data_IF_988418906885
#
_entry.id   IF_988418906885
#
_cell.length_a   1.000
_cell.length_b   1.000
_cell.length_c   1.000
_cell.angle_alpha   90.00
_cell.angle_beta   90.00
_cell.angle_gamma   90.00
#
_symmetry.space_group_name_H-M   'P 1'
#
loop_
_entity.id
_entity.type
_entity.pdbx_description
1 polymer ?
#
# COMPACT_ATOMS: atom_id res chain seq x y z
N UNK A 1 -60.24 -35.45 9.59
CA UNK A 1 -59.65 -34.28 9.06
C UNK A 1 -58.10 -34.14 9.09
N UNK A 2 -56.95 -34.41 8.22
CA UNK A 2 -56.13 -34.32 8.05
C UNK A 2 -55.98 -33.32 6.33
N UNK A 3 -55.11 -32.29 6.87
CA UNK A 3 -53.58 -32.76 6.66
C UNK A 3 -53.01 -31.62 7.18
N UNK A 4 -51.27 -30.98 7.45
CA UNK A 4 -50.12 -32.18 6.71
C UNK A 4 -49.12 -30.52 6.71
N UNK A 5 -47.99 -30.86 7.10
CA UNK A 5 -46.75 -30.17 6.85
C UNK A 5 -46.06 -28.85 7.51
N UNK A 6 -45.21 -29.01 8.74
CA UNK A 6 -43.40 -28.77 7.67
C UNK A 6 -43.65 -27.59 7.62
N UNK A 7 -42.53 -26.94 8.58
CA UNK A 7 -41.81 -25.75 8.70
C UNK A 7 -40.92 -24.87 9.16
N UNK A 8 -39.33 -25.93 8.95
CA UNK A 8 -38.34 -25.40 9.26
C UNK A 8 -37.53 -24.71 10.57
N UNK A 9 -36.46 -25.41 10.81
CA UNK A 9 -35.25 -24.41 11.20
C UNK A 9 -35.02 -23.69 10.60
N UNK A 10 -34.70 -22.47 11.22
CA UNK A 10 -34.21 -21.61 10.50
C UNK A 10 -33.23 -20.95 11.45
N UNK A 11 -31.50 -21.10 11.32
CA UNK A 11 -30.89 -20.53 13.23
C UNK A 11 -30.73 -18.65 12.60
N UNK A 12 -31.08 -18.12 13.86
CA UNK A 12 -30.79 -16.89 14.25
C UNK A 12 -29.88 -16.33 13.60
N UNK A 13 -29.58 -15.75 12.41
CA UNK A 13 -28.90 -14.89 11.29
C UNK A 13 -28.49 -13.91 12.06
N UNK A 14 -27.10 -13.91 13.45
CA UNK A 14 -26.87 -12.80 13.88
C UNK A 14 -25.84 -11.95 13.05
N UNK A 15 -26.66 -10.85 12.49
CA UNK A 15 -26.16 -9.76 11.58
C UNK A 15 -24.86 -9.12 12.47
N UNK A 16 -23.93 -10.31 11.91
CA UNK A 16 -22.36 -9.46 11.92
C UNK A 16 -22.39 -7.82 12.25
N UNK A 17 -22.17 -7.48 13.42
CA UNK A 17 -21.84 -6.16 13.35
C UNK A 17 -20.61 -5.46 13.16
N UNK A 18 -20.53 -4.95 11.64
CA UNK A 18 -19.18 -4.42 11.08
C UNK A 18 -18.24 -4.07 12.40
N UNK A 19 -17.50 -4.71 12.73
CA UNK A 19 -16.28 -4.48 13.14
C UNK A 19 -16.04 -3.32 13.37
N UNK A 20 -15.93 -2.61 14.57
CA UNK A 20 -15.68 -0.89 14.58
C UNK A 20 -14.19 -0.83 14.05
N UNK A 21 -13.38 -1.87 14.29
CA UNK A 21 -11.85 -1.73 13.67
C UNK A 21 -11.87 -1.43 12.63
N UNK A 22 -12.56 -1.95 11.92
CA UNK A 22 -12.99 -1.47 10.30
C UNK A 22 -13.26 -0.40 10.16
N UNK A 23 -13.98 0.46 10.69
CA UNK A 23 -14.71 2.07 10.16
C UNK A 23 -13.53 2.43 10.95
N UNK A 24 -12.45 2.62 11.95
CA UNK A 24 -11.67 3.49 12.16
C UNK A 24 -10.08 3.26 11.37
N UNK A 25 -10.42 1.73 11.26
CA UNK A 25 -9.00 1.76 9.91
C UNK A 25 -9.10 2.95 8.49
N UNK A 26 -10.64 2.66 8.36
CA UNK A 26 -10.82 3.56 7.24
C UNK A 26 -10.61 5.21 7.41
N UNK A 27 -11.49 5.63 8.97
CA UNK A 27 -11.48 6.71 8.70
C UNK A 27 -9.60 7.45 8.91
N UNK A 28 -8.81 6.22 9.59
CA UNK A 28 -7.03 6.61 9.73
C UNK A 28 -6.48 7.27 8.25
N UNK A 29 -7.05 6.04 7.48
CA UNK A 29 -6.61 5.93 5.81
C UNK A 29 -7.16 7.28 5.52
N UNK A 30 -7.77 8.56 5.95
CA UNK A 30 -8.11 9.49 5.07
C UNK A 30 -7.11 10.68 5.37
N UNK A 31 -6.55 10.45 6.47
CA UNK A 31 -5.17 11.73 6.84
C UNK A 31 -4.32 11.01 7.04
N UNK A 32 -3.91 9.98 7.06
CA UNK A 32 -2.36 9.01 6.86
C UNK A 32 -2.50 8.65 4.91
N UNK A 33 -3.77 8.13 4.57
CA UNK A 33 -3.44 7.38 3.19
C UNK A 33 -3.07 8.71 2.37
N UNK A 34 -2.77 9.43 2.16
CA UNK A 34 -2.24 10.41 1.35
C UNK A 34 -0.42 10.60 1.28
N UNK A 35 0.33 10.77 2.63
CA UNK A 35 1.20 10.39 2.73
C UNK A 35 2.46 9.37 2.36
N UNK A 36 1.48 8.02 2.62
CA UNK A 36 1.56 6.87 1.96
C UNK A 36 1.47 6.87 0.36
N UNK A 37 1.09 7.31 -0.52
CA UNK A 37 0.82 8.23 -1.73
C UNK A 37 2.09 8.41 -2.21
N UNK A 38 2.22 9.95 -1.55
CA UNK A 38 3.33 10.61 -1.85
C UNK A 38 4.82 9.66 -1.70
N UNK A 39 4.93 9.13 -0.48
CA UNK A 39 6.20 8.34 -0.96
C UNK A 39 5.81 7.22 -1.71
N UNK A 40 4.66 6.52 -2.17
CA UNK A 40 4.85 5.47 -3.41
C UNK A 40 5.23 6.25 -4.18
N UNK A 41 4.94 7.61 -4.71
CA UNK A 41 5.08 8.30 -6.15
C UNK A 41 6.57 8.46 -6.01
N UNK A 42 6.87 9.16 -5.02
CA UNK A 42 8.55 9.25 -4.64
C UNK A 42 9.27 8.05 -5.16
N UNK A 43 8.78 6.68 -4.11
CA UNK A 43 9.63 5.65 -4.69
C UNK A 43 9.93 5.57 -5.77
N UNK A 44 8.10 5.44 -6.46
CA UNK A 44 8.92 5.06 -8.33
C UNK A 44 8.85 5.78 -9.28
N UNK A 45 9.28 7.19 -8.87
CA UNK A 45 9.95 8.62 -9.46
C UNK A 45 11.32 8.08 -8.99
N UNK A 46 11.96 7.56 -8.14
CA UNK A 46 12.97 6.98 -7.86
C UNK A 46 13.85 5.83 -8.39
N UNK A 47 12.89 4.83 -8.40
CA UNK A 47 13.31 3.73 -9.34
C UNK A 47 13.45 4.08 -10.48
N UNK A 48 12.44 4.75 -11.41
CA UNK A 48 12.52 4.94 -13.19
C UNK A 48 13.72 5.98 -13.32
N UNK A 49 14.03 6.91 -11.83
CA UNK A 49 15.32 7.65 -12.25
C UNK A 49 16.71 6.74 -12.32
N UNK A 50 16.48 5.81 -11.56
CA UNK A 50 17.22 5.30 -11.50
C UNK A 50 17.69 3.76 -11.96
N UNK A 51 16.84 3.99 -13.33
CA UNK A 51 16.42 3.02 -14.35
C UNK A 51 15.92 1.32 -13.56
N UNK A 52 15.78 1.17 -12.39
CA UNK A 52 15.62 -0.10 -11.55
C UNK A 52 14.48 -0.59 -12.42
N UNK A 53 13.70 -0.45 -13.64
CA UNK A 53 12.10 -0.92 -13.74
C UNK A 53 11.44 -2.17 -13.61
N UNK A 54 12.61 -3.26 -13.30
CA UNK A 54 12.23 -4.35 -12.49
C UNK A 54 11.72 -3.87 -10.93
N UNK A 55 12.26 -3.37 -10.51
CA UNK A 55 12.04 -3.12 -8.85
C UNK A 55 10.39 -2.16 -8.82
N UNK A 56 10.33 -1.40 -9.91
CA UNK A 56 8.87 -0.71 -9.97
C UNK A 56 8.03 -1.54 -10.60
N UNK A 57 8.17 -2.22 -11.34
CA UNK A 57 7.20 -3.29 -11.69
C UNK A 57 6.66 -4.15 -10.22
N UNK A 58 7.87 -4.62 -10.03
CA UNK A 58 7.11 -5.51 -8.79
C UNK A 58 6.48 -4.80 -7.46
N UNK A 59 6.99 -3.74 -7.40
CA UNK A 59 6.13 -2.34 -6.41
C UNK A 59 4.96 -2.18 -6.83
N UNK A 60 4.77 -2.06 -8.19
CA UNK A 60 2.86 -1.65 -8.67
C UNK A 60 2.75 -2.97 -8.32
N UNK A 61 3.12 -4.09 -9.07
CA UNK A 61 1.85 -5.60 -8.65
C UNK A 61 1.72 -5.65 -7.33
N UNK A 62 2.81 -5.35 -6.54
CA UNK A 62 2.32 -5.77 -5.18
C UNK A 62 1.54 -4.70 -4.37
N UNK A 63 1.19 -3.31 -4.86
CA UNK A 63 0.33 -2.29 -4.55
C UNK A 63 -1.41 -2.71 -4.76
N UNK A 64 -2.28 -2.49 -3.69
CA UNK A 64 -3.85 -3.05 -4.07
C UNK A 64 -3.74 -1.85 -5.48
N UNK A 65 -5.09 -2.11 -6.32
CA UNK A 65 -5.26 -1.51 -7.39
C UNK A 65 -6.50 -0.30 -6.86
N UNK A 66 -6.81 -0.31 -5.40
CA UNK A 66 -7.59 0.97 -5.35
C UNK A 66 -6.21 1.72 -5.31
N UNK A 67 -5.43 1.68 -4.42
CA UNK A 67 -4.07 2.43 -4.30
C UNK A 67 -3.71 3.24 -5.46
N UNK A 68 -3.25 2.22 -6.66
CA UNK A 68 -2.95 2.62 -7.98
C UNK A 68 -3.64 3.44 -8.64
N UNK A 69 -4.94 3.57 -8.53
CA UNK A 69 -6.34 4.00 -9.16
C UNK A 69 -6.14 5.87 -8.35
N UNK A 70 -6.11 5.48 -7.11
CA UNK A 70 -5.79 6.87 -6.55
C UNK A 70 -4.97 7.82 -6.99
N UNK A 71 -3.53 6.80 -7.21
CA UNK A 71 -2.42 7.30 -7.70
C UNK A 71 -2.38 7.80 -8.96
N UNK A 72 -3.22 7.20 -9.72
CA UNK A 72 -3.78 7.92 -11.27
C UNK A 72 -4.33 9.29 -10.83
N UNK A 73 -5.58 9.29 -10.19
CA UNK A 73 -6.64 10.03 -9.89
C UNK A 73 -5.81 11.73 -9.67
N UNK A 74 -5.07 11.68 -9.27
CA UNK A 74 -4.16 12.14 -8.54
C UNK A 74 -3.25 13.18 -9.75
N UNK A 75 -2.93 14.84 -9.26
CA UNK A 75 -2.50 15.36 -10.79
C UNK A 75 -1.61 14.95 -11.34
N UNK A 76 -1.42 15.60 -12.47
CA UNK A 76 -0.33 15.12 -13.20
C UNK A 76 1.38 15.03 -13.14
N UNK A 77 1.25 16.63 -12.26
CA UNK A 77 2.68 16.80 -11.76
C UNK A 77 2.93 16.13 -10.18
N UNK A 78 2.09 14.99 -9.75
CA UNK A 78 2.29 14.29 -8.96
C UNK A 78 3.31 13.21 -8.99
N UNK A 79 2.63 12.85 -10.44
CA UNK A 79 3.34 11.27 -11.00
C UNK A 79 3.72 11.40 -12.64
N UNK A 80 5.22 12.13 -12.64
CA UNK A 80 5.55 12.32 -13.94
C UNK A 80 5.34 11.49 -15.13
N UNK A 81 4.86 11.85 -16.40
CA UNK A 81 4.56 11.27 -17.21
C UNK A 81 4.66 9.87 -17.34
N UNK A 82 6.07 9.18 -17.50
CA UNK A 82 6.68 7.91 -17.70
C UNK A 82 5.93 6.73 -16.35
N UNK A 83 6.44 7.47 -15.19
CA UNK A 83 5.76 7.01 -13.96
C UNK A 83 3.62 6.88 -14.36
N UNK A 84 3.27 7.94 -14.81
CA UNK A 84 2.16 7.49 -14.85
C UNK A 84 1.62 6.20 -16.01
N UNK A 85 2.25 6.54 -17.16
CA UNK A 85 1.89 5.89 -18.08
C UNK A 85 2.56 4.45 -17.47
N UNK A 86 3.32 3.98 -16.89
CA UNK A 86 3.68 2.62 -16.58
C UNK A 86 2.40 2.07 -15.55
N UNK A 87 2.39 2.58 -14.18
CA UNK A 87 0.97 2.66 -13.56
C UNK A 87 -0.23 2.37 -14.42
N UNK A 88 0.04 3.30 -15.37
CA UNK A 88 -1.48 2.74 -16.35
C UNK A 88 -1.77 1.94 -16.75
N UNK A 89 -0.52 1.23 -17.39
CA UNK A 89 -0.19 0.11 -18.17
C UNK A 89 -0.30 -0.99 -17.28
N UNK A 90 0.11 -1.13 -16.35
CA UNK A 90 0.13 -2.10 -15.83
C UNK A 90 -1.28 -2.36 -15.10
N UNK A 91 -2.00 -1.53 -14.80
CA UNK A 91 -3.36 -1.64 -14.46
C UNK A 91 -4.60 -2.29 -15.82
N UNK A 92 -4.24 -1.88 -16.66
CA UNK A 92 -5.06 -2.37 -17.94
C UNK A 92 -4.48 -4.57 -17.85
N UNK A 93 -3.33 -4.08 -17.37
CA UNK A 93 -2.92 -5.48 -17.87
C UNK A 93 -3.11 -6.53 -16.79
N UNK A 94 -3.87 -6.17 -15.74
CA UNK A 94 -3.42 -6.83 -14.58
C UNK A 94 -4.14 -8.15 -14.13
N UNK A 95 -3.32 -9.10 -13.88
CA UNK A 95 -4.45 -10.46 -13.47
C UNK A 95 -5.28 -10.50 -12.12
N UNK A 96 -6.55 -10.78 -11.92
CA UNK A 96 -7.14 -10.83 -10.76
C UNK A 96 -6.83 -11.52 -9.79
N UNK A 97 -5.83 -12.66 -10.07
CA UNK A 97 -4.52 -13.36 -8.91
C UNK A 97 -3.49 -12.32 -8.48
N UNK A 98 -3.58 -11.32 -9.47
CA UNK A 98 -2.37 -10.18 -8.93
C UNK A 98 -3.12 -9.40 -7.94
N UNK A 99 -4.40 -8.59 -7.30
CA UNK A 99 -5.01 -8.60 -6.58
C UNK A 99 -4.88 -9.31 -4.94
N UNK A 100 -5.04 -10.72 -4.72
CA UNK A 100 -5.62 -11.33 -3.93
C UNK A 100 -3.79 -11.56 -3.12
N UNK A 101 -2.51 -10.82 -3.82
CA UNK A 101 -1.21 -10.96 -3.59
C UNK A 101 -0.55 -9.57 -3.05
N UNK A 102 -1.90 -8.66 -3.04
CA UNK A 102 -1.69 -7.41 -3.04
C UNK A 102 -1.55 -6.70 -1.38
N UNK A 103 -0.50 -6.47 -1.04
CA UNK A 103 -0.17 -5.74 0.14
C UNK A 103 -0.16 -4.19 0.63
N UNK A 104 -0.70 -4.09 1.48
CA UNK A 104 -0.78 -2.85 2.16
C UNK A 104 0.22 -1.86 1.53
N UNK A 105 0.11 -0.56 1.39
CA UNK A 105 1.13 0.10 0.94
C UNK A 105 2.19 0.49 1.71
N UNK A 106 2.24 0.54 2.55
CA UNK A 106 3.18 0.42 3.75
C UNK A 106 4.01 -0.27 3.66
N UNK A 107 3.52 -2.16 3.81
CA UNK A 107 4.60 -2.97 3.51
C UNK A 107 5.08 -3.01 2.89
N UNK A 108 4.56 -2.72 1.37
CA UNK A 108 5.26 -2.74 -0.10
C UNK A 108 5.60 -1.96 -0.15
N UNK A 109 6.17 -0.61 0.53
CA UNK A 109 7.17 0.44 0.54
C UNK A 109 8.69 -0.37 1.42
N UNK A 110 7.78 -0.96 2.44
CA UNK A 110 9.00 -1.10 3.35
C UNK A 110 9.97 -2.83 2.38
N UNK A 111 9.52 -3.77 1.68
CA UNK A 111 10.05 -4.59 1.25
C UNK A 111 10.99 -3.53 0.02
N UNK A 112 10.85 -2.52 -0.35
CA UNK A 112 11.43 -1.78 -1.45
C UNK A 112 12.79 -1.10 -0.50
N UNK A 113 12.55 -0.36 0.11
CA UNK A 113 13.46 0.27 1.42
C UNK A 113 14.45 -0.57 1.71
N UNK A 114 14.08 -2.23 2.11
CA UNK A 114 15.33 -3.15 2.48
C UNK A 114 15.96 -3.58 1.59
N UNK A 115 15.81 -3.70 -0.01
CA UNK A 115 16.50 -3.92 -1.41
C UNK A 115 17.48 -2.53 -1.47
N UNK A 116 16.85 -1.51 -1.46
CA UNK A 116 17.26 -0.14 -1.23
C UNK A 116 18.62 0.07 -0.29
N UNK A 117 18.47 -1.00 1.28
CA UNK A 117 19.41 -0.76 1.91
C UNK A 117 20.66 -1.45 1.49
N UNK A 118 20.19 -2.50 0.89
CA UNK A 118 21.32 -3.74 0.53
C UNK A 118 21.88 -2.95 -0.76
N UNK A 119 21.66 -2.39 -1.80
CA UNK A 119 22.13 -1.27 -2.40
C UNK A 119 22.88 -0.31 -2.33
N UNK A 120 22.81 0.29 -0.84
CA UNK A 120 23.65 0.88 -0.57
C UNK A 120 22.59 2.62 -0.48
N UNK A 121 21.58 2.34 -1.58
CA UNK A 121 20.90 3.81 -1.84
C UNK A 121 20.04 4.54 -0.58
N UNK A 122 21.15 4.82 0.39
CA UNK A 122 20.23 5.68 1.97
C UNK A 122 19.81 6.81 1.91
N UNK A 123 20.58 7.65 0.60
CA UNK A 123 19.74 8.89 -0.05
C UNK A 123 18.11 8.57 -0.38
N UNK A 124 17.65 7.89 -1.21
CA UNK A 124 16.63 7.52 -1.76
C UNK A 124 15.54 6.79 -0.50
N UNK A 125 15.80 5.86 0.49
CA UNK A 125 15.49 5.51 1.35
C UNK A 125 14.84 7.38 2.52
N UNK A 126 15.53 7.78 2.69
CA UNK A 126 15.68 9.30 3.08
C UNK A 126 14.56 10.36 2.86
N UNK A 127 14.41 9.84 1.30
CA UNK A 127 13.66 10.98 0.44
C UNK A 127 12.11 10.31 0.42
N UNK A 128 12.08 9.14 0.46
CA UNK A 128 10.65 8.13 0.51
C UNK A 128 9.78 8.25 2.29
N UNK A 129 11.31 8.52 2.78
CA UNK A 129 10.52 8.66 4.65
C UNK A 129 10.26 9.78 4.79
N UNK A 130 10.90 11.13 4.13
CA UNK A 130 11.02 12.48 4.58
C UNK A 130 8.68 12.41 3.67
N UNK A 131 8.17 11.94 3.09
CA UNK A 131 6.96 11.63 2.56
C UNK A 131 5.90 11.10 3.39
N UNK A 132 6.57 10.25 4.64
CA UNK A 132 5.74 9.81 5.69
C UNK A 132 5.13 10.51 6.72
N UNK A 133 4.10 10.42 6.90
CA UNK A 133 3.96 11.07 8.77
C UNK A 133 4.19 10.44 9.22
N UNK A 134 4.71 11.32 10.95
CA UNK A 134 4.70 10.36 12.00
C UNK A 134 4.43 9.12 12.18
N UNK A 135 2.50 8.88 12.46
CA UNK A 135 2.45 7.77 12.46
C UNK A 135 2.46 6.79 11.64
N UNK A 136 2.83 6.86 10.26
CA UNK A 136 3.17 6.35 9.17
C UNK A 136 4.62 5.46 9.64
N UNK A 137 5.64 6.17 10.15
CA UNK A 137 6.82 6.34 9.92
C UNK A 137 6.79 4.90 11.95
N UNK A 138 6.12 5.18 12.37
CA UNK A 138 5.89 4.23 13.31
C UNK A 138 5.58 3.03 13.14
N UNK A 139 4.40 3.09 12.07
CA UNK A 139 3.88 1.72 11.32
C UNK A 139 5.15 1.30 10.86
N UNK A 140 6.05 2.39 10.21
CA UNK A 140 7.07 1.31 9.31
C UNK A 140 7.89 0.50 10.66
N UNK A 141 7.68 1.28 11.09
CA UNK A 141 9.37 1.16 11.82
C UNK A 141 8.78 0.08 13.10
N UNK A 142 7.46 -0.56 13.40
CA UNK A 142 6.98 -1.44 13.61
C UNK A 142 6.56 -2.82 13.03
N UNK A 143 7.19 -2.79 12.05
CA UNK A 143 6.91 -4.08 10.82
C UNK A 143 8.10 -4.84 10.99
N UNK A 144 7.97 -6.20 11.25
CA UNK A 144 9.02 -7.10 11.67
C UNK A 144 10.00 -7.59 10.70
N UNK A 145 9.42 -7.35 9.37
CA UNK A 145 10.33 -8.01 7.94
C UNK A 145 10.54 -6.44 7.43
N UNK A 146 10.85 -5.29 8.64
CA UNK A 146 11.80 -4.10 8.20
C UNK A 146 13.38 -4.36 8.99
N UNK A 147 14.48 -4.10 8.17
CA UNK A 147 16.11 -3.75 8.60
C UNK A 147 15.60 -3.22 9.84
N UNK A 148 16.55 -3.16 10.92
CA UNK A 148 16.82 -2.60 11.77
C UNK A 148 17.45 -1.22 11.47
N UNK A 149 18.81 -1.28 10.44
CA UNK A 149 18.96 0.16 10.07
C UNK A 149 17.98 0.92 9.12
N UNK A 150 17.13 0.28 8.58
CA UNK A 150 16.09 0.88 8.24
C UNK A 150 15.46 1.53 9.31
N UNK A 151 14.84 0.96 10.24
CA UNK A 151 14.29 1.56 11.50
C UNK A 151 15.15 2.57 12.50
N UNK A 152 15.83 2.60 12.15
CA UNK A 152 17.02 4.16 13.09
C UNK A 152 17.17 4.49 12.24
N UNK A 153 17.22 4.89 10.77
CA UNK A 153 16.89 6.15 10.18
C UNK A 153 15.41 6.55 10.48
N UNK A 154 14.97 5.81 10.79
CA UNK A 154 13.42 6.47 10.94
C UNK A 154 13.34 7.07 12.10
N UNK A 155 14.32 7.29 12.96
CA UNK A 155 14.57 7.74 14.05
C UNK A 155 15.07 9.07 14.02
N UNK A 156 15.92 9.67 12.49
CA UNK A 156 16.63 11.24 12.46
C UNK A 156 14.68 12.27 11.83
N UNK A 157 13.88 11.37 11.59
CA UNK A 157 12.71 12.22 11.10
C UNK A 157 11.47 12.16 12.00
N UNK A 158 12.07 11.80 13.64
CA UNK A 158 11.09 11.62 14.08
C UNK A 158 11.27 12.75 15.75
#
# INVERSE_FOLDING_TARGET
MYPDHDSKCLPEYRAARPRASRARAEVDARVGGMSCLHALAEMLRQLYAARQNKAAEMLIDRCSRETLEQLLGESSAFLGGRVRYAVDDRLKHRKATQDDTALPTIRAIASVLNAWLHDGRRLAIREVMRELCDDELRELAALPELNDEVATMIGDFS
#
